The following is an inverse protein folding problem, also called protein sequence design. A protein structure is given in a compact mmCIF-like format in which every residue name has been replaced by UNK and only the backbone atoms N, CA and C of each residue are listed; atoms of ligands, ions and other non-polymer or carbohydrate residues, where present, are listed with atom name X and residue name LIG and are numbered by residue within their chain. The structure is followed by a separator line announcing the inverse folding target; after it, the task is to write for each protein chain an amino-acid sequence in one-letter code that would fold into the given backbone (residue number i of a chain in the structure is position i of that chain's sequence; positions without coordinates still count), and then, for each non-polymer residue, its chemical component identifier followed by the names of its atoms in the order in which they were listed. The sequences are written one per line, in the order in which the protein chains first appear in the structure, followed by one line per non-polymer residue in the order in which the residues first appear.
data_IF_837123719776
#
_entry.id   IF_837123719776
#
_cell.length_a   1.000
_cell.length_b   1.000
_cell.length_c   1.000
_cell.angle_alpha   90.00
_cell.angle_beta   90.00
_cell.angle_gamma   90.00
#
_symmetry.space_group_name_H-M   'P 1'
#
loop_
_entity.id
_entity.type
_entity.pdbx_description
1 polymer ?
#
# COMPACT_ATOMS: atom_id res chain seq x y z
N UNK A 1 -29.25 -7.84 7.51
CA UNK A 1 -28.29 -7.15 8.03
C UNK A 1 -26.71 -7.02 7.90
N UNK A 2 -25.99 -5.72 7.44
CA UNK A 2 -24.77 -6.27 7.05
C UNK A 2 -24.04 -6.14 8.39
N UNK A 3 -23.13 -6.32 8.62
CA UNK A 3 -22.07 -6.44 9.85
C UNK A 3 -21.55 -4.99 9.70
N UNK A 4 -21.48 -4.19 10.88
CA UNK A 4 -20.83 -3.13 11.16
C UNK A 4 -19.42 -3.72 10.95
N UNK A 5 -18.80 -3.33 10.00
CA UNK A 5 -16.30 -3.48 9.95
C UNK A 5 -15.87 -2.47 10.71
N UNK A 6 -17.02 -1.43 11.30
CA UNK A 6 -16.02 -0.23 11.63
C UNK A 6 -15.81 -0.82 12.85
N UNK A 7 -16.60 -1.57 13.83
CA UNK A 7 -17.08 -2.18 14.76
C UNK A 7 -16.10 -3.14 15.14
N UNK A 8 -15.44 -4.02 14.07
CA UNK A 8 -14.90 -5.39 14.72
C UNK A 8 -13.28 -5.08 15.40
N UNK A 9 -12.63 -5.64 16.17
CA UNK A 9 -11.28 -5.85 16.71
C UNK A 9 -10.69 -5.90 15.65
N UNK A 10 -9.76 -5.46 16.11
CA UNK A 10 -8.29 -4.85 15.42
C UNK A 10 -7.97 -6.26 14.14
N UNK A 11 -7.86 -7.11 14.89
CA UNK A 11 -6.99 -8.31 14.39
C UNK A 11 -8.59 -9.10 13.73
N UNK A 12 -9.69 -9.27 14.24
CA UNK A 12 -11.13 -9.64 13.42
C UNK A 12 -10.81 -9.29 11.90
N UNK A 13 -11.01 -7.20 12.06
CA UNK A 13 -10.55 -6.78 10.63
C UNK A 13 -9.76 -7.07 9.98
N UNK A 14 -8.25 -7.34 10.55
CA UNK A 14 -7.38 -7.43 9.57
C UNK A 14 -7.11 -9.06 8.87
N UNK A 15 -8.18 -9.88 9.94
CA UNK A 15 -8.14 -11.68 9.09
C UNK A 15 -9.23 -11.57 8.44
N UNK A 16 -10.40 -10.59 8.47
CA UNK A 16 -11.05 -10.56 7.00
C UNK A 16 -10.71 -9.67 5.90
N UNK A 17 -10.04 -8.73 5.95
CA UNK A 17 -9.38 -7.87 4.66
C UNK A 17 -8.22 -9.40 4.14
N UNK A 18 -7.93 -10.51 4.96
CA UNK A 18 -6.50 -11.03 4.37
C UNK A 18 -7.36 -12.26 3.68
N UNK A 19 -8.57 -12.50 4.25
CA UNK A 19 -9.71 -13.24 3.43
C UNK A 19 -10.72 -12.48 2.61
N UNK A 20 -10.71 -11.66 2.12
CA UNK A 20 -10.97 -11.19 0.99
C UNK A 20 -11.13 -11.55 -0.29
N UNK A 21 -12.43 -11.95 -0.96
CA UNK A 21 -12.10 -12.48 -2.62
C UNK A 21 -13.10 -11.36 -3.16
N UNK A 22 -13.26 -10.53 -2.93
CA UNK A 22 -14.20 -9.32 -3.75
C UNK A 22 -13.82 -9.14 -4.98
N UNK A 23 -12.50 -9.50 -5.59
CA UNK A 23 -11.83 -9.26 -7.20
C UNK A 23 -11.66 -11.30 -7.53
N UNK A 24 -12.27 -12.09 -6.84
CA UNK A 24 -12.03 -13.61 -6.95
C UNK A 24 -12.03 -13.82 -8.60
N UNK A 25 -13.14 -13.22 -9.15
CA UNK A 25 -13.38 -13.75 -10.64
C UNK A 25 -12.58 -12.99 -11.44
N UNK A 26 -11.82 -11.66 -11.23
CA UNK A 26 -11.04 -10.82 -12.01
C UNK A 26 -9.45 -10.60 -11.72
N UNK A 27 -9.55 -11.50 -11.33
CA UNK A 27 -7.54 -11.94 -10.42
C UNK A 27 -7.18 -12.97 -11.15
N UNK A 28 -5.77 -13.12 -11.84
CA UNK A 28 -5.43 -13.98 -13.10
C UNK A 28 -5.01 -15.19 -12.10
N UNK A 29 -4.38 -15.01 -10.97
CA UNK A 29 -3.96 -15.90 -10.00
C UNK A 29 -4.94 -16.23 -8.46
N UNK A 30 -6.02 -15.44 -8.67
CA UNK A 30 -6.92 -15.60 -7.26
C UNK A 30 -6.55 -14.46 -6.16
N UNK A 31 -7.23 -14.24 -5.61
CA UNK A 31 -7.37 -13.13 -4.30
C UNK A 31 -5.98 -14.01 -3.07
N UNK A 32 -5.18 -12.91 -3.18
CA UNK A 32 -4.19 -13.71 -2.18
C UNK A 32 -4.02 -11.72 -1.29
N UNK A 33 -4.67 -11.12 -0.64
CA UNK A 33 -4.50 -9.70 0.09
C UNK A 33 -2.76 -9.84 0.85
N UNK A 34 -2.22 -8.91 0.34
CA UNK A 34 -0.49 -8.73 0.46
C UNK A 34 -0.39 -7.81 1.42
N UNK A 35 -0.63 -7.61 3.17
CA UNK A 35 -0.46 -6.00 3.94
C UNK A 35 0.31 -6.49 4.64
N UNK A 36 1.35 -5.56 5.57
CA UNK A 36 1.57 -5.46 6.98
C UNK A 36 1.11 -4.55 7.74
N UNK A 37 0.74 -4.40 8.91
CA UNK A 37 -0.03 -3.67 9.51
C UNK A 37 -0.30 -3.53 11.22
N UNK A 38 0.26 -3.04 12.06
CA UNK A 38 0.01 -2.71 13.37
C UNK A 38 -0.46 -1.72 13.70
N UNK A 39 -1.30 -1.43 15.25
CA UNK A 39 -1.65 -0.37 15.30
C UNK A 39 -0.95 0.35 15.87
N UNK A 40 0.74 -0.20 16.23
CA UNK A 40 1.92 0.90 16.81
C UNK A 40 2.65 1.31 16.05
N UNK A 41 2.15 1.08 14.55
CA UNK A 41 3.14 1.31 13.36
C UNK A 41 2.85 2.83 13.35
N UNK A 42 4.21 3.71 13.08
CA UNK A 42 4.66 4.69 12.66
C UNK A 42 4.70 5.32 11.30
N UNK A 43 5.07 4.53 10.56
CA UNK A 43 5.11 4.52 9.20
C UNK A 43 4.52 4.20 8.56
N UNK A 44 3.52 4.73 7.36
CA UNK A 44 2.79 4.01 6.22
C UNK A 44 3.39 4.55 5.11
N UNK A 45 3.98 3.34 4.47
CA UNK A 45 3.95 3.09 2.82
C UNK A 45 2.94 2.82 2.12
N UNK A 46 2.23 3.09 1.14
CA UNK A 46 1.36 3.36 0.19
C UNK A 46 2.29 3.14 -1.31
N UNK A 47 1.98 1.78 -1.59
CA UNK A 47 2.23 1.44 -3.24
C UNK A 47 1.16 1.07 -3.98
N UNK A 48 1.28 0.99 -5.04
CA UNK A 48 0.49 0.70 -6.25
C UNK A 48 -0.63 -0.71 -5.70
N UNK A 49 0.25 -2.06 -6.00
CA UNK A 49 -0.69 -2.95 -5.70
C UNK A 49 0.54 -4.16 -5.68
N UNK A 50 0.35 -5.42 -5.17
CA UNK A 50 1.58 -6.33 -4.78
C UNK A 50 1.81 -6.68 -6.50
N UNK A 51 3.43 -7.07 -6.62
CA UNK A 51 3.78 -7.34 -7.92
C UNK A 51 3.60 -8.86 -8.05
N UNK A 52 4.01 -9.75 -9.10
CA UNK A 52 3.89 -11.30 -9.40
C UNK A 52 4.79 -11.44 -8.06
N UNK A 53 5.88 -11.56 -7.99
CA UNK A 53 7.00 -12.32 -7.18
C UNK A 53 6.03 -11.92 -5.45
N UNK A 54 5.46 -10.51 -5.60
CA UNK A 54 4.91 -10.48 -3.53
C UNK A 54 3.39 -11.39 -3.64
N UNK A 55 2.62 -11.26 -4.61
CA UNK A 55 1.87 -12.37 -4.27
C UNK A 55 2.88 -13.88 -4.24
N UNK A 56 3.66 -14.66 -4.93
CA UNK A 56 3.94 -15.58 -4.82
C UNK A 56 4.62 -16.04 -3.42
N UNK A 57 4.84 -14.71 -2.72
CA UNK A 57 6.12 -14.55 -1.54
C UNK A 57 4.88 -14.82 -0.54
N UNK A 58 4.07 -14.15 -0.28
CA UNK A 58 3.05 -12.87 0.98
C UNK A 58 3.73 -12.24 1.26
N UNK A 59 4.96 -11.14 0.98
CA UNK A 59 5.69 -10.46 1.67
C UNK A 59 5.71 -9.05 0.78
N UNK A 60 5.02 -8.54 1.18
CA UNK A 60 5.44 -6.92 0.88
C UNK A 60 6.71 -6.51 0.47
N UNK A 61 6.81 -5.90 -0.88
CA UNK A 61 8.00 -5.61 -1.39
C UNK A 61 9.24 -6.43 -1.62
N UNK A 62 9.27 -7.46 -1.76
CA UNK A 62 9.94 -8.35 -1.72
C UNK A 62 10.29 -8.81 -3.15
N UNK A 63 10.69 -7.73 -3.30
CA UNK A 63 11.21 -7.26 -4.85
C UNK A 63 12.35 -6.48 -5.26
N UNK A 64 12.93 -6.16 -6.61
CA UNK A 64 14.13 -5.57 -6.60
C UNK A 64 13.71 -3.68 -6.21
N UNK A 65 12.09 -3.49 -6.42
CA UNK A 65 11.55 -2.37 -6.39
C UNK A 65 11.82 -2.16 -4.40
N UNK A 66 11.13 -3.35 -3.53
CA UNK A 66 11.65 -3.02 -2.35
C UNK A 66 12.74 -2.92 -2.11
N UNK A 67 14.08 -3.74 -2.28
CA UNK A 67 14.95 -3.16 -2.27
C UNK A 67 15.85 -1.67 -2.33
N UNK A 68 15.92 -1.60 -3.25
CA UNK A 68 15.60 0.24 -3.75
C UNK A 68 14.70 0.94 -2.65
N UNK A 69 13.29 0.90 -2.30
CA UNK A 69 13.09 1.55 -1.75
C UNK A 69 13.44 1.82 0.03
N UNK A 70 13.80 0.46 0.55
CA UNK A 70 14.74 0.44 1.93
C UNK A 70 15.94 0.78 1.47
N UNK A 71 16.99 1.14 0.34
CA UNK A 71 17.66 1.57 0.26
C UNK A 71 17.54 3.54 0.31
N UNK A 72 16.84 3.50 -0.04
CA UNK A 72 16.07 4.73 -0.34
C UNK A 72 15.87 5.60 1.07
N UNK A 73 14.95 4.84 2.39
CA UNK A 73 14.36 5.03 3.27
C UNK A 73 15.56 4.89 4.18
N UNK A 74 17.03 4.33 3.93
CA UNK A 74 17.79 4.11 5.15
C UNK A 74 17.66 3.04 6.06
N UNK A 75 17.01 2.22 5.57
CA UNK A 75 16.11 1.35 6.95
C UNK A 75 17.02 -0.19 6.28
N UNK A 76 16.81 -1.21 7.16
CA UNK A 76 17.53 -2.09 7.22
C UNK A 76 16.22 -3.32 6.77
N UNK A 77 16.20 -4.77 6.36
CA UNK A 77 15.40 -5.22 6.16
C UNK A 77 14.45 -5.75 7.16
N UNK A 78 15.15 -6.27 8.35
CA UNK A 78 14.31 -6.31 9.91
C UNK A 78 13.54 -5.07 9.95
N UNK A 79 13.77 -3.78 9.87
CA UNK A 79 13.18 -2.80 10.66
C UNK A 79 12.34 -2.76 9.79
N UNK A 80 12.01 -2.70 7.94
CA UNK A 80 11.09 -2.56 7.22
C UNK A 80 10.25 -3.54 7.17
N UNK A 81 10.33 -4.80 7.63
CA UNK A 81 9.63 -5.72 8.09
C UNK A 81 9.08 -5.61 9.71
N UNK A 82 9.41 -4.95 10.67
CA UNK A 82 8.82 -4.80 11.58
C UNK A 82 7.37 -3.92 11.62
N UNK A 83 6.38 -4.84 11.70
CA UNK A 83 4.81 -4.44 11.67
C UNK A 83 4.51 -3.65 12.78
N UNK A 84 5.52 -3.40 13.85
CA UNK A 84 5.01 -2.90 14.58
C UNK A 84 5.50 -0.96 14.61
N UNK A 85 6.44 -0.98 13.60
CA UNK A 85 7.42 0.28 13.68
C UNK A 85 6.38 1.13 11.82
N UNK A 86 6.35 0.08 11.15
CA UNK A 86 5.83 0.28 9.81
C UNK A 86 5.29 -0.63 8.99
N UNK A 87 3.91 -0.17 8.78
CA UNK A 87 2.96 -0.29 7.60
C UNK A 87 3.02 -0.75 6.79
N UNK A 88 2.61 -1.45 5.39
CA UNK A 88 2.44 -1.61 4.06
C UNK A 88 1.07 -1.83 3.84
N UNK A 89 0.50 -0.71 3.61
CA UNK A 89 -0.83 -0.79 2.84
C UNK A 89 -0.99 -0.14 1.03
N UNK A 90 -0.60 -1.19 -0.02
CA UNK A 90 -0.57 -0.79 -1.35
C UNK A 90 -2.57 -0.26 -1.43
N UNK A 91 -2.62 0.53 -3.26
CA UNK A 91 -4.09 1.13 -2.67
C UNK A 91 -4.76 -0.39 -3.33
N UNK A 92 -4.21 -1.51 -3.77
CA UNK A 92 -5.25 -2.71 -4.45
C UNK A 92 -4.42 -3.55 -3.14
N UNK A 93 -4.85 -4.46 -2.63
CA UNK A 93 -4.05 -5.31 -1.79
C UNK A 93 -3.46 -6.79 -2.58
N UNK A 94 -4.51 -7.11 -3.63
CA UNK A 94 -3.92 -8.53 -4.51
C UNK A 94 -3.26 -7.99 -5.67
N UNK A 95 -2.09 -8.70 -6.46
CA UNK A 95 -1.85 -9.12 -7.63
C UNK A 95 -2.65 -8.77 -8.34
N UNK A 96 -3.03 -7.84 -9.57
CA UNK A 96 -3.95 -7.30 -10.93
C UNK A 96 -3.57 -8.39 -11.65
N UNK A 97 -2.42 -8.51 -11.96
CA UNK A 97 -1.96 -8.92 -13.15
C UNK A 97 -0.76 -8.33 -13.77
N UNK A 98 -0.29 -8.68 -15.15
CA UNK A 98 0.65 -7.79 -15.87
C UNK A 98 0.11 -7.93 -17.30
N UNK A 99 0.02 -6.54 -17.35
CA UNK A 99 -0.06 -6.08 -19.07
C UNK A 99 0.81 -5.70 -19.72
N UNK A 100 0.89 -5.21 -20.96
CA UNK A 100 1.99 -4.75 -22.08
C UNK A 100 3.17 -3.80 -21.64
N UNK A 101 2.79 -3.23 -20.10
CA UNK A 101 3.93 -2.11 -20.09
C UNK A 101 3.96 -2.10 -18.84
N UNK A 102 4.02 -3.01 -17.62
CA UNK A 102 4.01 -3.67 -16.40
C UNK A 102 2.48 -3.56 -15.89
N UNK A 103 2.54 -4.20 -14.69
CA UNK A 103 1.40 -4.27 -13.77
C UNK A 103 0.59 -3.68 -13.76
N UNK A 104 -0.65 -3.80 -13.90
CA UNK A 104 -1.84 -3.49 -13.90
C UNK A 104 -2.41 -2.58 -13.18
N UNK A 105 -3.34 -1.79 -12.91
CA UNK A 105 -3.88 -0.73 -12.03
C UNK A 105 -4.52 -1.74 -11.13
N UNK A 106 -4.42 -0.85 -9.72
CA UNK A 106 -4.85 -1.94 -8.82
C UNK A 106 -6.57 -1.83 -8.95
N UNK A 107 -6.98 -3.28 -8.44
CA UNK A 107 -8.30 -2.96 -8.33
C UNK A 107 -9.17 -2.08 -7.73
N UNK A 108 -10.02 -0.90 -8.11
CA UNK A 108 -11.03 -0.07 -8.07
C UNK A 108 -11.90 -0.42 -7.07
N UNK A 109 -12.26 -1.41 -6.21
CA UNK A 109 -13.07 -1.89 -5.46
C UNK A 109 -12.50 -2.13 -4.21
N UNK A 110 -10.74 -2.31 -3.80
CA UNK A 110 -10.32 -2.36 -3.01
C UNK A 110 -10.07 -1.53 -1.75
N UNK A 111 -9.58 -0.20 -2.37
CA UNK A 111 -9.15 0.93 -1.30
C UNK A 111 -10.77 1.07 -1.12
N UNK A 112 -11.90 1.50 -1.78
CA UNK A 112 -13.49 1.73 -1.32
C UNK A 112 -13.67 0.77 -0.63
N UNK A 113 -13.73 -0.37 -0.39
CA UNK A 113 -14.17 -1.14 0.60
C UNK A 113 -13.27 -1.48 1.94
N UNK A 114 -11.62 -1.15 2.06
CA UNK A 114 -11.13 -1.64 3.09
C UNK A 114 -10.03 -0.47 3.60
N UNK A 115 -9.84 0.77 2.99
CA UNK A 115 -8.57 1.33 2.98
C UNK A 115 -8.91 2.56 4.41
N UNK A 116 -10.14 3.02 4.40
CA UNK A 116 -10.48 4.13 5.53
C UNK A 116 -10.80 3.03 6.72
N UNK A 117 -11.22 1.85 6.74
CA UNK A 117 -11.26 1.06 8.07
C UNK A 117 -10.20 0.67 8.49
N UNK A 118 -9.30 0.62 7.65
CA UNK A 118 -7.89 0.03 8.13
C UNK A 118 -7.01 1.32 8.28
N UNK A 119 -7.04 2.47 7.80
CA UNK A 119 -6.46 3.51 8.04
C UNK A 119 -6.78 4.43 9.73
N UNK A 120 -8.18 4.31 10.16
CA UNK A 120 -8.73 4.68 11.15
C UNK A 120 -8.34 3.91 12.38
N UNK A 121 -7.72 2.89 11.97
CA UNK A 121 -6.74 1.73 13.37
C UNK A 121 -5.79 2.19 13.44
N UNK A 122 -4.56 3.25 12.66
CA UNK A 122 -3.23 3.52 12.68
C UNK A 122 -3.22 4.52 13.11
N UNK A 123 -3.45 5.05 14.44
CA UNK A 123 -3.12 6.19 15.30
C UNK A 123 -2.12 6.70 15.24
N UNK A 124 -1.12 6.16 15.66
CA UNK A 124 -0.01 6.40 15.58
C UNK A 124 0.99 6.88 14.64
N UNK A 125 1.07 6.99 13.17
CA UNK A 125 1.29 7.29 11.85
C UNK A 125 1.51 8.50 11.82
N UNK A 126 2.55 9.25 12.02
CA UNK A 126 3.23 10.69 11.79
C UNK A 126 3.57 10.45 10.62
N UNK A 127 4.23 10.10 9.66
CA UNK A 127 4.79 9.81 7.54
C UNK A 127 3.93 8.74 7.41
N UNK A 128 3.11 9.10 6.23
CA UNK A 128 3.16 8.16 5.04
C UNK A 128 4.07 8.43 3.69
N UNK A 129 4.49 7.78 3.62
CA UNK A 129 5.21 7.76 2.00
C UNK A 129 4.14 7.20 0.78
N UNK A 130 3.51 7.87 -0.21
CA UNK A 130 2.85 7.77 -1.23
C UNK A 130 3.59 7.40 -2.25
N UNK A 131 3.71 6.10 -3.00
CA UNK A 131 4.51 5.73 -4.49
C UNK A 131 3.56 5.29 -5.57
N UNK A 132 3.82 6.59 -6.55
CA UNK A 132 3.29 6.63 -7.43
C UNK A 132 1.35 6.99 -7.76
N UNK A 133 1.40 6.90 -9.07
CA UNK A 133 0.41 7.98 -9.01
C UNK A 133 -1.56 7.63 -8.54
N UNK A 134 -1.62 6.47 -8.13
CA UNK A 134 -2.37 5.66 -7.54
C UNK A 134 -2.40 6.07 -5.81
N UNK A 135 -1.49 6.05 -5.45
CA UNK A 135 -1.09 6.32 -3.87
C UNK A 135 -1.44 8.12 -3.92
N UNK A 136 -0.71 8.48 -4.68
CA UNK A 136 -0.89 10.37 -4.61
C UNK A 136 -2.10 10.75 -4.68
N UNK A 137 -2.70 10.01 -5.88
CA UNK A 137 -4.40 10.49 -6.16
C UNK A 137 -5.57 10.08 -4.76
N UNK A 138 -4.98 9.23 -4.18
CA UNK A 138 -5.85 9.23 -2.56
C UNK A 138 -5.38 10.01 -1.76
N UNK A 139 -4.05 10.03 -1.52
CA UNK A 139 -3.93 10.57 -0.27
C UNK A 139 -3.09 12.04 -0.46
N UNK A 140 -2.96 12.32 -1.40
CA UNK A 140 -2.60 14.04 -1.60
C UNK A 140 -3.58 14.63 -1.73
N UNK A 141 -3.82 15.50 -0.65
CA UNK A 141 -4.81 17.20 -0.98
C UNK A 141 -3.88 17.73 -1.84
N UNK A 142 -4.79 18.42 -3.17
CA UNK A 142 -4.19 19.34 -4.16
C UNK A 142 -3.75 18.33 -5.09
N UNK A 143 -3.38 17.11 -4.96
CA UNK A 143 -2.94 16.12 -6.00
C UNK A 143 -2.62 16.81 -7.78
N UNK A 144 -1.50 16.84 -7.39
CA UNK A 144 -1.04 17.44 -9.26
C UNK A 144 -0.99 16.48 -10.17
N UNK A 145 -1.26 16.74 -11.47
CA UNK A 145 -1.15 15.86 -12.43
C UNK A 145 0.10 15.04 -12.67
N UNK A 146 0.66 15.01 -12.44
CA UNK A 146 1.63 13.97 -12.45
C UNK A 146 2.22 13.62 -11.34
N UNK A 147 3.31 12.53 -11.31
CA UNK A 147 3.98 12.33 -9.74
C UNK A 147 5.10 13.04 -10.01
N UNK A 148 5.93 13.02 -10.85
CA UNK A 148 7.25 14.58 -11.04
C UNK A 148 6.81 15.24 -10.28
N UNK A 149 5.51 15.99 -10.54
CA UNK A 149 5.51 17.85 -10.17
C UNK A 149 4.48 17.54 -8.65
N UNK A 150 4.20 16.06 -8.14
CA UNK A 150 4.09 16.03 -6.81
C UNK A 150 5.57 15.83 -5.95
N UNK A 151 6.27 15.08 -6.73
CA UNK A 151 7.84 14.87 -5.82
C UNK A 151 8.70 16.48 -5.56
N UNK A 152 8.25 16.91 -6.97
CA UNK A 152 9.04 18.14 -6.86
C UNK A 152 8.26 19.32 -6.01
N UNK A 153 7.03 19.16 -5.41
CA UNK A 153 6.30 20.36 -4.61
C UNK A 153 6.59 19.56 -2.90
N UNK A 154 6.84 18.73 -2.80
CA UNK A 154 6.99 17.79 -1.70
C UNK A 154 7.03 18.14 -0.62
N UNK A 155 7.51 19.47 -0.17
CA UNK A 155 7.50 20.15 1.04
C UNK A 155 5.83 20.86 1.20
N UNK A 156 5.04 20.51 0.58
CA UNK A 156 3.74 21.12 0.20
C UNK A 156 2.79 19.95 1.52
N UNK A 157 3.20 18.76 1.32
CA UNK A 157 2.42 17.67 1.99
C UNK A 157 3.38 17.40 3.44
N UNK A 158 4.59 17.73 3.67
CA UNK A 158 5.57 17.43 4.81
C UNK A 158 5.41 18.10 5.79
N UNK A 159 5.29 17.53 6.92
CA UNK A 159 5.67 16.36 7.37
C UNK A 159 4.51 15.37 7.33
N UNK A 160 3.62 15.14 6.80
CA UNK A 160 2.58 14.28 7.42
C UNK A 160 2.80 12.97 6.20
N UNK A 161 3.09 13.66 5.07
CA UNK A 161 3.02 13.08 3.64
C UNK A 161 4.25 13.65 2.71
N UNK A 162 4.60 11.84 2.43
CA UNK A 162 5.76 12.13 1.58
C UNK A 162 5.70 12.06 0.23
N UNK A 163 5.40 12.54 -1.14
CA UNK A 163 5.01 11.81 -2.35
C UNK A 163 6.94 11.34 -2.61
N UNK A 164 6.59 9.84 -3.43
CA UNK A 164 8.10 9.50 -3.97
C UNK A 164 7.39 8.72 -5.35
N UNK A 165 8.17 8.80 -6.25
CA UNK A 165 8.71 8.18 -7.53
C UNK A 165 8.40 6.62 -7.30
N UNK A 166 7.83 5.54 -8.34
CA UNK A 166 7.92 4.37 -7.84
C UNK A 166 9.79 3.84 -7.94
N UNK A 167 10.01 2.93 -7.39
CA UNK A 167 11.33 2.55 -6.48
C UNK A 167 11.45 1.38 -7.96
N UNK A 168 10.98 1.22 -8.54
CA UNK A 168 11.35 0.06 -10.07
C UNK A 168 13.24 0.92 -10.40
N UNK A 169 13.64 -0.77 -10.64
CA UNK A 169 14.41 -0.29 -11.24
C UNK A 169 14.66 -0.32 -13.02
N UNK A 170 13.92 -0.08 -13.51
CA UNK A 170 13.08 0.38 -14.53
C UNK A 170 13.06 2.33 -14.90
N UNK A 171 12.97 2.71 -13.62
CA UNK A 171 12.82 4.32 -13.91
C UNK A 171 14.32 4.93 -13.81
#
# INVERSE_FOLDING_TARGET
MTEDLSRLPFDDLVRRVRACTLCADVLPRGPRPVIQISESARILVVGQAPGRRVHETGLPFNDPSGDRLRQWMGVTRDTFYDEQKLAILPMGFCYPGTGKSGDLPPRPECAPAWRNLLLDRLPQIGLTLVIGQYAHAWHLADCRKSVTANVQHWQDYWPEVLPMPHPSPRN
#
